data_IF_853769307134
#
_entry.id   IF_853769307134
#
_cell.length_a   1.000
_cell.length_b   1.000
_cell.length_c   1.000
_cell.angle_alpha   90.00
_cell.angle_beta   90.00
_cell.angle_gamma   90.00
#
_symmetry.space_group_name_H-M   'P 1'
#
loop_
_entity.id
_entity.type
_entity.pdbx_description
1 polymer ?
#
# COMPACT_ATOMS: atom_id res chain seq x y z
N UNK A 1 18.83 -0.49 17.66
CA UNK A 1 19.76 -1.01 15.99
C UNK A 1 19.22 -1.89 15.73
N UNK A 2 20.11 -2.80 16.15
CA UNK A 2 20.30 -4.16 15.86
C UNK A 2 19.06 -5.46 16.15
N UNK A 3 18.67 -4.88 17.66
CA UNK A 3 17.53 -5.66 18.44
C UNK A 3 16.06 -5.56 17.63
N UNK A 4 16.08 -4.12 17.14
CA UNK A 4 14.69 -3.96 16.48
C UNK A 4 14.42 -4.71 14.79
N UNK A 5 15.75 -5.01 14.43
CA UNK A 5 15.76 -5.74 13.19
C UNK A 5 15.65 -6.95 12.97
N UNK A 6 16.20 -7.82 14.07
CA UNK A 6 15.83 -8.77 15.01
C UNK A 6 14.47 -9.16 14.78
N UNK A 7 14.13 -8.40 15.50
CA UNK A 7 12.32 -8.46 15.48
C UNK A 7 11.57 -8.29 14.27
N UNK A 8 11.78 -7.51 13.38
CA UNK A 8 11.21 -7.70 12.48
C UNK A 8 11.39 -8.43 11.72
N UNK A 9 12.61 -9.02 11.44
CA UNK A 9 12.89 -10.41 11.15
C UNK A 9 11.71 -11.44 11.19
N UNK A 10 11.73 -11.28 12.45
CA UNK A 10 10.85 -12.56 13.07
C UNK A 10 9.51 -12.20 12.98
N UNK A 11 8.84 -11.09 12.70
CA UNK A 11 7.64 -10.51 12.23
C UNK A 11 7.29 -10.91 10.82
N UNK A 12 8.63 -10.68 9.88
CA UNK A 12 8.44 -10.94 8.52
C UNK A 12 8.08 -12.64 8.16
N UNK A 13 8.76 -12.91 8.66
CA UNK A 13 9.09 -14.42 9.24
C UNK A 13 7.34 -15.20 9.35
N UNK A 14 6.99 -15.35 10.45
CA UNK A 14 5.75 -15.23 10.90
C UNK A 14 4.90 -14.81 9.58
N UNK A 15 4.72 -13.87 9.62
CA UNK A 15 3.53 -13.33 8.10
C UNK A 15 4.19 -14.53 7.03
N UNK A 16 5.46 -14.48 5.95
CA UNK A 16 5.64 -15.32 5.36
C UNK A 16 4.90 -17.41 5.45
N UNK A 17 5.24 -17.47 6.65
CA UNK A 17 4.91 -18.81 6.95
C UNK A 17 3.04 -18.46 6.96
N UNK A 18 2.76 -17.40 7.37
CA UNK A 18 1.04 -17.59 7.39
C UNK A 18 0.67 -17.63 6.04
N UNK A 19 1.25 -16.67 5.00
CA UNK A 19 1.26 -16.53 3.76
C UNK A 19 1.36 -18.37 3.04
N UNK A 20 2.07 -18.87 3.18
CA UNK A 20 2.72 -20.16 3.08
C UNK A 20 1.25 -21.18 3.73
N UNK A 21 0.91 -20.78 4.26
CA UNK A 21 -0.33 -22.02 5.19
C UNK A 21 -1.24 -21.31 4.41
N UNK A 22 -1.83 -20.16 4.19
CA UNK A 22 -3.26 -19.58 3.57
C UNK A 22 -3.24 -20.15 1.72
N UNK A 23 -2.17 -20.42 1.17
CA UNK A 23 -1.64 -20.65 0.02
C UNK A 23 -2.11 -22.47 -0.09
N UNK A 24 -1.43 -23.14 0.77
CA UNK A 24 -1.54 -24.77 1.03
C UNK A 24 -3.23 -24.63 1.06
N UNK A 25 -3.61 -24.04 1.76
CA UNK A 25 -5.53 -24.37 2.13
C UNK A 25 -6.40 -24.30 0.87
N UNK A 26 -7.23 -24.99 0.55
CA UNK A 26 -7.96 -25.25 -0.21
C UNK A 26 -9.10 -25.50 0.49
N UNK A 27 -10.74 -25.03 -0.44
CA UNK A 27 -11.91 -24.94 0.67
C UNK A 27 -12.82 -26.39 -0.48
N UNK A 28 -13.79 -26.35 0.21
CA UNK A 28 -15.25 -27.00 -0.71
C UNK A 28 -15.76 -26.08 -1.42
N UNK A 29 -15.19 -25.14 -2.09
CA UNK A 29 -16.48 -24.80 -3.04
C UNK A 29 -15.75 -22.98 -2.47
N UNK A 30 -16.73 -21.98 -3.02
CA UNK A 30 -16.53 -20.69 -2.95
C UNK A 30 -16.81 -20.21 -1.31
N UNK A 31 -15.35 -20.35 -0.58
CA UNK A 31 -15.97 -20.44 0.83
C UNK A 31 -14.97 -19.36 1.89
N UNK A 32 -14.25 -18.78 0.57
CA UNK A 32 -12.52 -18.16 0.81
C UNK A 32 -13.30 -16.72 0.71
N UNK A 33 -12.92 -16.03 1.36
CA UNK A 33 -12.99 -14.13 1.57
C UNK A 33 -12.15 -14.27 1.70
N UNK A 34 -11.36 -13.12 1.03
CA UNK A 34 -9.58 -12.64 1.05
C UNK A 34 -10.19 -11.04 1.07
N UNK A 35 -10.46 -9.89 1.84
CA UNK A 35 -10.72 -8.60 2.29
C UNK A 35 -9.50 -8.38 2.79
N UNK A 36 -9.05 -6.82 1.74
CA UNK A 36 -8.11 -6.04 2.23
C UNK A 36 -8.22 -4.96 2.27
N UNK A 37 -8.32 -3.92 3.23
CA UNK A 37 -8.35 -2.52 3.40
C UNK A 37 -7.24 -1.76 2.94
N UNK A 38 -7.26 -0.76 3.06
CA UNK A 38 -5.94 0.24 2.52
C UNK A 38 -6.17 1.00 3.76
N UNK A 39 -4.95 1.60 4.31
CA UNK A 39 -5.04 2.58 5.23
C UNK A 39 -5.72 3.86 4.85
N UNK A 40 -6.51 4.87 5.53
CA UNK A 40 -7.34 5.85 5.36
C UNK A 40 -8.70 5.51 4.93
N UNK A 41 -8.69 4.14 4.35
CA UNK A 41 -10.56 3.77 4.20
C UNK A 41 -11.30 3.82 5.52
N UNK A 42 -12.71 3.72 5.54
CA UNK A 42 -13.78 4.03 6.54
C UNK A 42 -14.17 2.25 6.33
N UNK A 43 -14.22 1.66 7.93
CA UNK A 43 -14.93 0.79 7.95
C UNK A 43 -15.62 0.41 7.34
N UNK A 44 -16.96 1.34 7.75
CA UNK A 44 -18.09 1.82 7.41
C UNK A 44 -18.52 1.65 5.94
N UNK A 45 -17.55 1.65 5.07
CA UNK A 45 -17.39 1.48 3.33
C UNK A 45 -17.42 0.08 3.31
N UNK A 46 -16.79 -0.56 4.03
CA UNK A 46 -16.10 -1.90 3.62
C UNK A 46 -17.54 -3.05 4.35
N UNK A 47 -17.88 -2.84 5.53
CA UNK A 47 -19.20 -3.36 6.15
C UNK A 47 -20.31 -2.97 5.50
N UNK A 48 -20.92 -1.88 4.86
CA UNK A 48 -22.00 -1.64 3.63
C UNK A 48 -21.42 -2.16 2.48
N UNK A 49 -20.33 -2.95 1.54
CA UNK A 49 -19.98 -3.76 0.56
C UNK A 49 -20.52 -4.91 1.21
N UNK A 50 -19.64 -5.51 2.57
CA UNK A 50 -19.75 -6.99 3.00
C UNK A 50 -21.84 -6.84 3.05
N UNK A 51 -22.96 -6.05 3.26
CA UNK A 51 -24.38 -6.33 3.47
C UNK A 51 -24.43 -6.79 2.33
N UNK A 52 -24.31 -5.97 0.84
CA UNK A 52 -24.68 -6.03 -0.41
C UNK A 52 -24.33 -7.13 -1.22
N UNK A 53 -23.04 -7.50 -0.30
CA UNK A 53 -22.52 -9.03 -1.01
C UNK A 53 -23.14 -10.34 -0.43
N UNK A 54 -23.59 -10.04 1.06
CA UNK A 54 -24.67 -10.86 1.53
C UNK A 54 -26.39 -10.89 0.88
N UNK A 55 -26.41 -9.91 0.27
CA UNK A 55 -27.93 -10.01 0.47
C UNK A 55 -27.57 -10.48 -1.34
N UNK A 56 -26.95 -10.52 -1.94
CA UNK A 56 -26.40 -10.97 -3.35
C UNK A 56 -26.35 -12.37 -3.19
N UNK A 57 -25.59 -12.54 -2.08
CA UNK A 57 -25.35 -14.40 -1.79
C UNK A 57 -26.79 -15.40 -1.19
N UNK A 58 -27.59 -14.35 -0.74
CA UNK A 58 -28.93 -14.91 -0.27
C UNK A 58 -29.64 -15.51 -1.50
N UNK A 59 -29.33 -15.10 -3.17
CA UNK A 59 -30.23 -15.10 -4.22
C UNK A 59 -29.39 -16.75 -4.94
N UNK A 60 -28.35 -16.90 -3.94
CA UNK A 60 -27.63 -18.22 -4.45
C UNK A 60 -28.45 -19.85 -4.53
N UNK A 61 -29.18 -20.49 -5.60
CA UNK A 61 -29.65 -21.19 -6.20
C UNK A 61 -29.35 -22.71 -4.88
N UNK A 62 -27.87 -23.44 -5.11
CA UNK A 62 -27.17 -24.06 -4.14
C UNK A 62 -27.50 -23.60 -3.34
N UNK A 63 -28.06 -24.46 -2.04
CA UNK A 63 -28.38 -24.44 -0.93
C UNK A 63 -27.18 -24.39 0.36
N UNK A 64 -26.27 -25.55 -0.62
CA UNK A 64 -24.77 -25.78 0.50
C UNK A 64 -24.03 -24.58 0.40
N UNK A 65 -23.67 -24.09 -1.12
CA UNK A 65 -22.29 -22.95 -1.58
C UNK A 65 -23.60 -21.79 -0.61
N UNK A 66 -24.89 -21.84 -0.77
CA UNK A 66 -25.31 -20.37 -0.26
C UNK A 66 -25.40 -20.26 1.30
N UNK A 67 -25.21 -21.79 2.21
CA UNK A 67 -24.96 -21.32 3.65
C UNK A 67 -23.71 -21.31 3.59
N UNK A 68 -22.55 -22.09 3.15
CA UNK A 68 -21.42 -21.50 3.32
C UNK A 68 -20.96 -19.71 2.83
N UNK A 69 -20.95 -19.87 1.61
CA UNK A 69 -20.93 -18.29 1.86
C UNK A 69 -21.52 -17.45 2.56
N UNK A 70 -22.93 -17.19 2.94
CA UNK A 70 -23.52 -16.68 4.32
C UNK A 70 -22.56 -16.63 5.56
N UNK A 71 -22.21 -18.04 5.83
CA UNK A 71 -21.48 -17.97 6.89
C UNK A 71 -19.84 -17.31 7.38
N UNK A 72 -19.28 -17.43 6.17
CA UNK A 72 -17.76 -16.61 5.46
C UNK A 72 -18.56 -15.15 5.87
N UNK A 73 -19.29 -14.59 5.12
CA UNK A 73 -19.45 -13.07 5.30
C UNK A 73 -19.76 -12.56 6.58
N UNK A 74 -20.66 -13.52 7.44
CA UNK A 74 -21.07 -13.44 8.51
C UNK A 74 -19.73 -13.19 9.90
N UNK A 75 -19.00 -14.34 9.56
CA UNK A 75 -17.99 -14.30 10.32
C UNK A 75 -16.61 -13.18 9.99
N UNK A 76 -16.62 -12.73 8.70
CA UNK A 76 -16.21 -11.61 8.17
C UNK A 76 -16.47 -10.29 8.63
N UNK A 77 -17.76 -10.04 9.13
CA UNK A 77 -18.68 -8.95 9.52
C UNK A 77 -18.58 -8.86 10.90
N UNK A 78 -18.08 -9.90 11.71
CA UNK A 78 -18.24 -10.13 13.01
C UNK A 78 -16.74 -9.87 13.52
N UNK A 79 -15.40 -9.74 12.66
CA UNK A 79 -14.29 -9.52 12.58
C UNK A 79 -13.99 -8.03 12.28
N UNK A 80 -14.52 -7.62 11.19
CA UNK A 80 -14.89 -5.89 11.40
C UNK A 80 -15.47 -5.15 12.54
N UNK A 81 -16.53 -5.92 12.91
CA UNK A 81 -17.10 -5.23 14.25
C UNK A 81 -15.56 -4.89 15.18
N UNK A 82 -14.90 -5.96 15.31
CA UNK A 82 -13.87 -5.86 16.59
C UNK A 82 -12.61 -4.13 16.61
N UNK A 83 -12.90 -3.93 15.07
CA UNK A 83 -12.23 -2.31 15.10
C UNK A 83 -13.02 -1.47 14.88
N UNK A 84 -12.58 -0.29 15.55
CA UNK A 84 -13.31 0.97 15.41
C UNK A 84 -12.67 1.60 14.04
N UNK A 85 -11.47 1.60 13.77
CA UNK A 85 -10.99 2.37 13.11
C UNK A 85 -9.84 1.15 12.12
N UNK A 86 -9.85 1.61 10.67
CA UNK A 86 -8.42 1.10 10.23
C UNK A 86 -7.35 1.47 11.02
N UNK A 87 -6.21 0.70 11.10
CA UNK A 87 -4.93 0.72 11.61
C UNK A 87 -4.05 1.45 10.41
N UNK A 88 -3.06 2.10 10.60
CA UNK A 88 -2.63 2.91 9.83
C UNK A 88 -1.51 2.43 8.37
N UNK A 89 -1.71 0.65 8.83
CA UNK A 89 -1.13 0.19 7.46
C UNK A 89 -2.11 -0.64 7.09
N UNK A 90 -3.23 -0.39 7.04
CA UNK A 90 -3.87 -1.29 6.76
C UNK A 90 -4.54 -2.35 7.30
N UNK A 91 -5.80 -2.86 7.10
CA UNK A 91 -6.19 -4.15 7.42
C UNK A 91 -6.06 -5.47 6.27
N UNK A 92 -5.76 -6.35 6.70
CA UNK A 92 -6.15 -7.85 6.16
C UNK A 92 -6.96 -8.70 6.79
N UNK A 93 -7.79 -9.22 5.88
CA UNK A 93 -8.94 -10.33 6.63
C UNK A 93 -8.93 -11.65 5.80
N UNK A 94 -8.79 -12.68 6.25
CA UNK A 94 -8.87 -13.98 5.58
C UNK A 94 -10.01 -14.95 6.65
N UNK A 95 -10.91 -15.09 5.93
CA UNK A 95 -12.03 -16.04 6.36
C UNK A 95 -12.27 -16.83 5.35
N UNK A 96 -12.60 -18.69 5.60
CA UNK A 96 -13.18 -19.23 4.86
C UNK A 96 -13.48 -20.71 6.20
N UNK A 97 -13.63 -21.94 4.99
CA UNK A 97 -13.73 -23.12 5.83
C UNK A 97 -12.57 -24.60 5.01
N UNK A 98 -11.63 -24.06 5.56
CA UNK A 98 -10.80 -25.17 5.50
C UNK A 98 -10.90 -26.90 5.53
N UNK A 99 -11.07 -27.12 4.51
CA UNK A 99 -10.71 -29.39 4.89
C UNK A 99 -9.69 -29.84 5.50
N UNK A 100 -9.76 -30.25 6.61
CA UNK A 100 -8.24 -30.60 7.66
C UNK A 100 -8.24 -32.23 7.06
N UNK A 101 -6.88 -32.49 6.77
CA UNK A 101 -6.52 -33.72 6.16
C UNK A 101 -7.17 -34.80 7.54
N UNK A 102 -7.68 -34.85 8.35
CA UNK A 102 -9.12 -36.05 8.90
C UNK A 102 -10.48 -35.77 8.48
N UNK A 103 -10.57 -34.82 7.22
CA UNK A 103 -11.98 -34.90 6.80
C UNK A 103 -13.27 -33.57 7.34
N UNK A 104 -12.28 -33.19 8.51
CA UNK A 104 -13.36 -32.41 9.52
C UNK A 104 -12.89 -31.08 8.79
N UNK A 105 -14.39 -30.28 8.67
CA UNK A 105 -14.46 -29.11 8.20
C UNK A 105 -13.80 -27.93 9.25
N UNK A 106 -13.13 -26.85 9.27
CA UNK A 106 -12.27 -26.05 9.80
C UNK A 106 -12.88 -24.39 9.77
N UNK A 107 -13.62 -23.94 10.64
CA UNK A 107 -13.30 -22.15 10.16
C UNK A 107 -12.13 -21.99 10.89
N UNK A 108 -11.60 -21.10 9.64
CA UNK A 108 -10.66 -20.21 9.82
C UNK A 108 -10.74 -18.61 9.57
N UNK A 109 -10.32 -17.78 10.72
CA UNK A 109 -10.27 -16.52 10.50
C UNK A 109 -9.26 -15.69 10.76
N UNK A 110 -8.55 -15.66 10.41
CA UNK A 110 -7.31 -14.65 10.29
C UNK A 110 -7.08 -13.08 10.56
N UNK A 111 -6.98 -12.16 10.70
CA UNK A 111 -6.51 -10.48 10.74
C UNK A 111 -5.39 -10.40 10.63
N UNK A 112 -4.89 -9.33 10.61
CA UNK A 112 -3.69 -8.82 10.96
C UNK A 112 -3.35 -7.29 10.61
N UNK A 113 -2.86 -6.64 10.77
CA UNK A 113 -2.14 -5.24 10.78
C UNK A 113 -0.73 -5.84 9.54
N UNK A 114 -0.46 -5.29 8.02
CA UNK A 114 0.76 -5.87 7.25
C UNK A 114 1.74 -4.92 7.97
N UNK A 115 2.95 -5.22 7.68
CA UNK A 115 4.12 -4.18 8.21
C UNK A 115 4.49 -3.40 7.35
N UNK A 116 4.09 -3.26 6.03
CA UNK A 116 4.06 -1.86 5.52
C UNK A 116 2.68 -1.57 5.24
N UNK A 117 2.25 -0.52 4.29
CA UNK A 117 1.14 -0.10 4.35
C UNK A 117 0.70 -0.31 3.03
N UNK A 118 -0.43 -1.10 2.69
CA UNK A 118 -1.00 -1.62 1.33
C UNK A 118 -1.61 -0.50 0.68
N UNK A 119 -1.09 -0.13 -0.38
CA UNK A 119 -1.57 1.06 -1.01
C UNK A 119 -1.96 -0.49 -2.24
N UNK A 120 -3.05 -0.38 -2.17
CA UNK A 120 -3.65 -1.44 -3.14
C UNK A 120 -3.92 -0.33 -4.55
N UNK A 121 -3.03 0.25 -5.06
CA UNK A 121 -3.18 0.98 -6.61
C UNK A 121 -2.28 -0.06 -6.94
N UNK A 122 -2.93 -1.74 -7.15
CA UNK A 122 -1.93 -2.39 -8.44
C UNK A 122 -2.53 -1.65 -9.93
N UNK A 123 -1.82 -1.30 -10.51
CA UNK A 123 -2.08 -1.53 -11.75
C UNK A 123 -2.60 -2.11 -12.74
N UNK A 124 -4.09 -2.38 -12.07
CA UNK A 124 -4.69 -3.50 -12.94
C UNK A 124 -4.31 -3.38 -14.24
N UNK A 125 -3.89 -4.63 -15.23
CA UNK A 125 -3.57 -5.15 -15.89
C UNK A 125 -3.55 -3.97 -17.47
N UNK A 126 -3.10 -2.64 -17.62
CA UNK A 126 -3.40 -2.07 -18.51
C UNK A 126 -2.72 -3.11 -20.17
N UNK A 127 -3.83 -3.67 -20.56
CA UNK A 127 -3.38 -4.08 -21.77
C UNK A 127 -2.64 -2.63 -22.90
N UNK A 128 -1.71 -2.87 -23.41
CA UNK A 128 -1.26 -1.55 -24.21
C UNK A 128 -1.43 -1.29 -25.00
N UNK A 129 -2.85 -0.67 -25.04
CA UNK A 129 -3.76 0.27 -26.43
C UNK A 129 -4.86 1.20 -25.60
N UNK A 130 -4.60 2.21 -25.63
CA UNK A 130 -4.82 3.67 -25.04
C UNK A 130 -5.00 3.94 -23.81
N UNK A 131 -4.52 4.97 -24.03
CA UNK A 131 -4.73 6.41 -23.24
C UNK A 131 -5.36 6.44 -21.45
N UNK A 132 -4.73 6.81 -20.51
CA UNK A 132 -4.58 6.67 -19.29
C UNK A 132 -3.75 8.23 -18.73
N UNK A 133 -3.06 9.02 -18.96
CA UNK A 133 -2.75 10.28 -19.30
C UNK A 133 -3.62 11.56 -18.84
N UNK A 134 -4.24 11.38 -17.70
CA UNK A 134 -5.11 12.35 -17.21
C UNK A 134 -6.26 11.39 -16.18
N UNK A 135 -5.95 10.92 -14.95
CA UNK A 135 -6.69 10.29 -14.04
C UNK A 135 -6.32 11.13 -12.81
N UNK A 136 -6.57 12.05 -12.56
CA UNK A 136 -6.14 12.32 -10.78
C UNK A 136 -6.80 11.41 -9.81
N UNK A 137 -5.90 10.64 -9.08
CA UNK A 137 -6.59 10.03 -7.65
C UNK A 137 -7.33 9.38 -7.83
N UNK A 138 -7.73 8.01 -8.31
CA UNK A 138 -7.92 6.93 -8.05
C UNK A 138 -7.87 6.46 -7.24
N UNK A 139 -9.56 6.32 -5.84
CA UNK A 139 -9.23 5.70 -4.66
C UNK A 139 -8.60 4.87 -4.75
N UNK A 140 -7.73 4.19 -3.47
CA UNK A 140 -7.18 3.05 -3.13
C UNK A 140 -8.53 1.96 -2.99
N UNK A 141 -8.89 1.32 -4.02
CA UNK A 141 -9.77 0.90 -3.60
C UNK A 141 -9.62 -0.98 -2.93
N UNK A 142 -10.78 -1.07 -2.27
CA UNK A 142 -10.60 -2.25 -1.03
C UNK A 142 -10.26 -3.15 -2.13
N UNK A 143 -9.98 -4.37 -2.05
CA UNK A 143 -9.96 -6.01 -2.61
C UNK A 143 -10.64 -6.53 -1.82
N UNK A 144 -11.77 -7.02 -2.50
CA UNK A 144 -12.96 -8.00 -2.02
C UNK A 144 -12.89 -8.92 -2.53
N UNK A 145 -12.18 -10.70 -2.79
CA UNK A 145 -12.76 -11.93 -3.53
C UNK A 145 -13.00 -12.51 -2.71
N UNK A 146 -13.82 -13.69 -3.01
CA UNK A 146 -14.75 -14.81 -2.90
C UNK A 146 -13.87 -15.89 -3.98
N UNK A 147 -13.58 -16.68 -3.62
CA UNK A 147 -13.25 -18.04 -4.44
C UNK A 147 -12.72 -19.25 -3.36
N UNK A 148 -12.42 -20.18 -4.32
CA UNK A 148 -12.11 -21.47 -3.44
C UNK A 148 -10.88 -21.89 -2.99
N UNK A 149 -9.90 -20.84 -3.03
CA UNK A 149 -8.56 -20.18 -2.51
C UNK A 149 -8.47 -18.71 -1.65
N UNK A 150 -7.41 -18.98 -0.93
CA UNK A 150 -7.27 -17.82 -0.50
C UNK A 150 -6.49 -16.35 -1.49
N UNK A 151 -6.53 -15.27 -1.73
CA UNK A 151 -5.91 -14.33 -2.80
C UNK A 151 -4.64 -13.82 -1.93
N UNK A 152 -3.43 -14.34 -1.78
CA UNK A 152 -2.55 -13.62 -1.20
C UNK A 152 -1.50 -12.65 -2.06
N UNK A 153 -1.73 -12.48 -3.23
CA UNK A 153 -1.35 -12.15 -4.30
C UNK A 153 -0.63 -10.82 -3.57
N UNK A 154 -1.27 -10.19 -3.41
CA UNK A 154 -1.09 -8.50 -2.66
C UNK A 154 -0.34 -8.78 -1.76
N UNK A 155 -0.03 -9.64 -1.14
CA UNK A 155 1.21 -9.33 0.23
C UNK A 155 2.23 -10.06 -0.10
N UNK A 156 2.29 -11.33 -0.98
CA UNK A 156 3.25 -11.80 -1.69
C UNK A 156 4.12 -10.31 -2.25
N UNK A 157 3.58 -9.92 -2.75
CA UNK A 157 4.65 -8.79 -3.57
C UNK A 157 5.18 -7.74 -2.73
N UNK A 158 4.13 -7.11 -1.19
CA UNK A 158 4.64 -6.81 -0.15
C UNK A 158 5.92 -6.87 0.20
N UNK A 159 6.14 -8.71 0.59
CA UNK A 159 7.28 -9.19 1.40
C UNK A 159 8.20 -9.48 0.44
N UNK A 160 8.47 -8.97 -0.79
CA UNK A 160 9.42 -9.12 -2.27
C UNK A 160 10.45 -8.18 -1.33
N UNK A 161 11.78 -8.16 -1.25
CA UNK A 161 12.64 -7.17 -0.91
C UNK A 161 12.96 -6.27 -1.86
N UNK A 162 11.93 -4.90 -1.83
CA UNK A 162 11.93 -3.98 -2.63
C UNK A 162 13.72 -3.39 -2.25
N UNK A 163 14.59 -3.02 -3.22
CA UNK A 163 15.46 -2.06 -2.96
C UNK A 163 14.59 -0.70 -2.42
N UNK A 164 15.49 0.01 -1.60
CA UNK A 164 14.46 1.39 -1.23
C UNK A 164 15.52 2.67 -2.17
N UNK A 165 14.72 3.05 -2.73
CA UNK A 165 15.59 4.36 -4.31
C UNK A 165 15.35 5.36 -3.34
N UNK A 166 15.85 6.79 -3.37
CA UNK A 166 16.02 7.59 -2.62
C UNK A 166 15.80 8.73 -4.04
N UNK A 167 15.17 9.60 -4.34
CA UNK A 167 14.89 11.02 -5.46
C UNK A 167 15.28 12.27 -4.56
N UNK A 168 16.16 12.71 -5.20
CA UNK A 168 16.19 14.38 -5.36
C UNK A 168 15.74 14.85 -6.45
N UNK A 169 14.90 15.96 -6.27
CA UNK A 169 14.38 16.16 -7.52
C UNK A 169 14.67 18.23 -7.43
N UNK A 170 15.39 18.65 -8.56
CA UNK A 170 15.99 19.90 -8.11
C UNK A 170 15.53 20.69 -9.15
N UNK A 171 14.59 21.96 -8.84
CA UNK A 171 14.04 22.71 -9.03
C UNK A 171 14.46 24.24 -9.14
N UNK A 172 14.52 25.43 -9.88
CA UNK A 172 14.52 26.81 -9.67
C UNK A 172 13.66 27.41 -8.78
N UNK A 173 13.04 26.64 -8.45
CA UNK A 173 12.33 27.02 -7.25
C UNK A 173 12.36 26.49 -5.49
N UNK A 174 12.91 25.51 -6.18
CA UNK A 174 12.63 24.76 -4.69
C UNK A 174 13.63 22.51 -5.34
N UNK A 175 13.15 22.17 -3.86
CA UNK A 175 13.52 20.88 -4.11
C UNK A 175 13.03 20.00 -3.39
N UNK A 176 13.01 18.91 -3.77
CA UNK A 176 12.19 17.95 -3.36
C UNK A 176 12.91 16.29 -2.70
N UNK A 177 13.18 16.16 -1.73
CA UNK A 177 13.47 14.87 -1.50
C UNK A 177 12.79 13.62 -1.25
N UNK A 178 12.50 12.91 -1.70
CA UNK A 178 11.57 11.28 -1.35
C UNK A 178 12.43 10.14 -1.57
N UNK A 179 11.64 8.88 -0.81
CA UNK A 179 12.20 8.04 -0.93
C UNK A 179 10.79 7.00 -1.44
N UNK A 180 11.59 6.09 -2.16
CA UNK A 180 10.21 4.90 -3.36
C UNK A 180 10.82 3.78 -2.72
N UNK A 181 9.75 3.00 -1.67
CA UNK A 181 9.81 1.72 -1.40
C UNK A 181 9.02 0.74 -2.25
N UNK A 182 8.85 -0.26 -2.96
CA UNK A 182 8.07 -0.78 -3.99
C UNK A 182 6.99 0.19 -4.22
N UNK A 183 5.83 0.02 -4.53
CA UNK A 183 4.29 1.04 -4.04
C UNK A 183 4.42 2.03 -3.04
N UNK A 184 5.55 2.39 -2.40
CA UNK A 184 5.22 3.33 -1.58
C UNK A 184 6.31 4.36 -1.54
N UNK A 185 5.51 5.43 -1.71
CA UNK A 185 5.97 6.90 -1.83
C UNK A 185 5.97 8.07 -0.91
N UNK A 186 7.26 8.11 -0.22
CA UNK A 186 7.51 8.86 0.65
C UNK A 186 8.20 10.07 0.42
N UNK A 187 7.33 11.42 1.02
CA UNK A 187 8.18 12.13 0.66
C UNK A 187 8.74 12.87 2.09
N UNK A 188 9.95 12.98 2.32
CA UNK A 188 10.87 13.35 3.04
C UNK A 188 10.95 15.02 3.94
N UNK A 189 11.39 15.69 2.88
CA UNK A 189 11.39 16.98 2.53
C UNK A 189 11.42 17.49 1.64
N UNK A 190 10.94 18.69 1.31
CA UNK A 190 10.70 19.90 0.49
C UNK A 190 11.04 21.32 1.20
N UNK A 191 11.53 22.05 0.17
CA UNK A 191 11.97 23.10 0.62
C UNK A 191 11.92 24.04 -0.76
N UNK A 192 11.52 25.13 -0.83
CA UNK A 192 12.02 26.18 -1.82
C UNK A 192 13.01 27.05 -1.89
N UNK A 193 13.58 28.06 -2.65
CA UNK A 193 15.22 28.88 -3.07
C UNK A 193 14.31 29.49 -3.60
N UNK A 194 14.40 31.00 -3.69
CA UNK A 194 14.32 32.11 -4.30
C UNK A 194 15.66 32.58 -5.17
N UNK A 195 15.46 31.39 -6.23
CA UNK A 195 16.88 32.00 -7.47
C UNK A 195 16.57 33.31 -8.24
N UNK A 196 17.95 33.89 -8.61
CA UNK A 196 17.71 35.03 -9.08
C UNK A 196 17.52 34.81 -10.55
N UNK A 197 16.68 35.40 -11.34
CA UNK A 197 16.17 34.94 -12.67
C UNK A 197 16.70 35.91 -13.69
N UNK A 198 17.18 35.13 -14.56
CA UNK A 198 17.70 36.19 -16.04
C UNK A 198 16.85 37.82 -15.61
N UNK A 199 17.86 38.45 -16.12
CA UNK A 199 17.32 40.01 -15.82
C UNK A 199 17.32 40.20 -16.98
N UNK A 200 16.39 41.42 -17.70
CA UNK A 200 16.08 42.16 -18.39
C UNK A 200 16.68 43.31 -18.36
N UNK A 201 16.43 44.14 -19.21
CA UNK A 201 17.21 45.72 -19.60
C UNK A 201 16.98 46.58 -18.02
N UNK A 202 18.51 46.68 -17.70
CA UNK A 202 18.47 47.58 -16.21
C UNK A 202 20.00 48.12 -16.32
N UNK A 203 19.92 49.05 -15.20
CA UNK A 203 21.03 49.88 -14.84
C UNK A 203 22.01 49.33 -14.39
N UNK A 204 22.18 47.87 -13.92
CA UNK A 204 23.52 47.54 -13.15
C UNK A 204 24.23 46.70 -14.31
N UNK A 205 25.94 46.75 -13.99
CA UNK A 205 26.66 45.40 -15.06
C UNK A 205 26.28 44.29 -15.25
N UNK A 206 26.18 43.44 -16.25
CA UNK A 206 25.68 42.12 -16.42
C UNK A 206 26.64 41.13 -15.95
N UNK A 207 27.87 41.79 -16.01
CA UNK A 207 28.76 40.62 -15.43
C UNK A 207 28.56 40.40 -13.70
N UNK A 208 28.56 41.68 -13.28
CA UNK A 208 28.19 41.26 -11.68
C UNK A 208 26.82 40.76 -11.61
N UNK A 209 25.84 40.49 -12.21
CA UNK A 209 24.71 39.74 -12.12
C UNK A 209 24.87 38.09 -12.28
N UNK A 210 25.94 38.17 -13.22
CA UNK A 210 26.30 36.97 -13.71
C UNK A 210 26.79 36.09 -12.08
N UNK A 211 27.59 36.88 -11.94
CA UNK A 211 28.48 36.40 -10.67
C UNK A 211 27.71 36.09 -9.56
N UNK A 212 26.70 37.03 -8.94
CA UNK A 212 25.71 36.67 -8.08
C UNK A 212 24.64 35.42 -8.39
N UNK A 213 24.38 35.54 -9.84
CA UNK A 213 23.39 34.19 -10.38
C UNK A 213 24.14 32.86 -9.60
N UNK A 214 25.50 32.91 -9.99
CA UNK A 214 26.14 31.83 -9.98
C UNK A 214 26.75 31.13 -8.46
N UNK A 215 26.76 32.38 -7.59
CA UNK A 215 26.80 31.97 -6.39
C UNK A 215 26.01 31.51 -5.64
N UNK A 216 24.75 32.27 -6.05
CA UNK A 216 23.39 32.02 -5.35
C UNK A 216 23.06 29.96 -6.01
N UNK A 217 23.37 29.98 -7.11
CA UNK A 217 23.24 28.91 -7.82
C UNK A 217 24.15 27.48 -6.82
N UNK A 218 25.67 27.44 -6.87
CA UNK A 218 26.41 27.00 -5.90
C UNK A 218 26.01 27.10 -4.61
N UNK A 219 25.74 27.90 -3.46
CA UNK A 219 25.34 27.76 -2.54
C UNK A 219 23.93 26.78 -2.62
N UNK A 220 23.30 26.97 -2.96
CA UNK A 220 21.79 25.79 -3.62
C UNK A 220 22.01 24.77 -3.38
N UNK A 221 23.36 24.58 -4.45
CA UNK A 221 23.68 23.10 -5.11
C UNK A 221 24.27 22.47 -3.59
N UNK A 222 25.30 23.18 -2.86
CA UNK A 222 25.98 23.08 -1.31
C UNK A 222 24.92 22.63 -0.62
N UNK A 223 23.94 23.30 -0.02
CA UNK A 223 22.85 23.20 0.51
C UNK A 223 21.90 22.02 0.57
N UNK A 224 21.70 21.83 -0.87
CA UNK A 224 21.21 20.77 -0.98
C UNK A 224 21.72 18.91 -1.09
N UNK A 225 23.10 19.11 -1.16
CA UNK A 225 24.01 17.98 -1.05
C UNK A 225 23.79 17.92 0.70
N UNK A 226 24.65 18.68 1.25
CA UNK A 226 24.01 18.97 2.98
C UNK A 226 22.55 17.92 3.35
N UNK A 227 21.74 18.66 3.04
CA UNK A 227 20.76 17.97 2.91
C UNK A 227 20.62 16.31 2.41
N UNK A 228 20.74 16.17 1.93
CA UNK A 228 21.22 14.53 0.85
C UNK A 228 21.60 14.03 1.73
N UNK A 229 22.65 14.52 2.49
CA UNK A 229 23.76 13.41 3.34
C UNK A 229 22.75 13.26 4.81
N UNK A 230 22.26 14.31 4.81
CA UNK A 230 21.35 13.86 5.98
C UNK A 230 20.04 13.35 6.23
N UNK A 231 19.77 13.70 5.19
CA UNK A 231 18.09 12.71 4.46
C UNK A 231 18.18 11.32 4.43
N UNK A 232 19.67 10.66 3.42
CA UNK A 232 19.56 9.62 2.95
C UNK A 232 20.47 8.61 3.32
N UNK A 233 21.50 9.39 4.14
CA UNK A 233 22.04 8.11 5.15
C UNK A 233 21.89 7.69 6.21
N UNK A 234 20.74 8.56 6.86
CA UNK A 234 20.60 7.76 8.21
C UNK A 234 19.16 7.29 8.44
N UNK A 235 18.89 6.80 7.21
CA UNK A 235 17.87 5.80 6.78
C UNK A 235 17.86 4.74 6.60
#
# INVERSE_FOLDING_TARGET
MSQDTAEQNIQMWKVKKLIKSLDSARGAGTSMISLIIPPKDQISRASSMLTQEYGTASNIKSRVNRLSVLAAITSTQQRLKLYNRVPPNGLVLFVGTILTDEGKEKKVSFDFEPHKPINTCAPFYVRPSLCCVLIGFLPSRSLYLCDNKFHTEALSELLESDSRFGFIVMDGNGTFFGTLAGNTREVIHKFTVDLPKKHGRGGQSALRFSRLRDEKRHNYVRKVAELAVQALHYQ
#
